data_IF_520802258652
#
_entry.id   IF_520802258652
#
_cell.length_a   1.000
_cell.length_b   1.000
_cell.length_c   1.000
_cell.angle_alpha   90.00
_cell.angle_beta   90.00
_cell.angle_gamma   90.00
#
_symmetry.space_group_name_H-M   'P 1'
#
loop_
_entity.id
_entity.type
_entity.pdbx_description
1 polymer ?
#
# COMPACT_ATOMS: atom_id res chain seq x y z
N UNK A 1 -41.37 -48.46 -19.33
CA UNK A 1 -41.51 -47.18 -19.84
C UNK A 1 -41.70 -45.88 -18.93
N UNK A 2 -43.28 -46.23 -18.51
CA UNK A 2 -43.79 -45.07 -17.87
C UNK A 2 -42.91 -44.26 -16.39
N UNK A 3 -42.65 -45.85 -15.82
CA UNK A 3 -41.46 -44.97 -14.49
C UNK A 3 -40.21 -44.48 -15.00
N UNK A 4 -39.90 -44.71 -16.14
CA UNK A 4 -38.49 -44.45 -16.39
C UNK A 4 -38.84 -42.58 -16.96
N UNK A 5 -39.99 -42.41 -17.92
CA UNK A 5 -40.05 -40.83 -17.91
C UNK A 5 -40.27 -39.95 -16.73
N UNK A 6 -41.16 -40.59 -15.68
CA UNK A 6 -41.30 -40.10 -14.45
C UNK A 6 -40.05 -39.29 -13.45
N UNK A 7 -38.88 -40.72 -13.84
CA UNK A 7 -37.49 -40.60 -13.09
C UNK A 7 -37.03 -39.15 -14.08
N UNK A 8 -36.90 -39.15 -15.45
CA UNK A 8 -36.59 -38.05 -16.14
C UNK A 8 -37.33 -36.52 -15.47
N UNK A 9 -38.49 -36.81 -15.48
CA UNK A 9 -38.91 -35.76 -15.83
C UNK A 9 -38.81 -35.29 -13.57
N UNK A 10 -38.26 -35.74 -13.02
CA UNK A 10 -38.07 -35.82 -11.49
C UNK A 10 -36.12 -34.52 -11.84
N UNK A 11 -36.02 -35.10 -12.49
CA UNK A 11 -34.24 -34.80 -13.02
C UNK A 11 -34.72 -33.45 -13.41
N UNK A 12 -35.46 -33.42 -14.20
CA UNK A 12 -35.55 -32.03 -14.86
C UNK A 12 -35.65 -30.83 -14.06
N UNK A 13 -36.63 -31.37 -12.88
CA UNK A 13 -37.60 -30.49 -12.11
C UNK A 13 -36.53 -30.55 -11.06
N UNK A 14 -35.50 -31.24 -10.34
CA UNK A 14 -34.40 -30.57 -9.69
C UNK A 14 -33.02 -29.89 -10.63
N UNK A 15 -32.86 -30.41 -11.74
CA UNK A 15 -32.23 -29.25 -12.72
C UNK A 15 -32.36 -27.34 -12.47
N UNK A 16 -34.06 -27.63 -12.76
CA UNK A 16 -34.45 -25.96 -12.90
C UNK A 16 -34.54 -25.73 -11.69
N UNK A 17 -34.25 -26.24 -10.33
CA UNK A 17 -34.11 -25.52 -8.97
C UNK A 17 -32.86 -24.82 -8.39
N UNK A 18 -31.74 -25.54 -9.61
CA UNK A 18 -30.61 -25.01 -9.33
C UNK A 18 -30.17 -23.86 -10.18
N UNK A 19 -31.11 -23.68 -11.26
CA UNK A 19 -31.12 -21.84 -11.67
C UNK A 19 -31.28 -20.87 -10.89
N UNK A 20 -30.46 -19.78 -10.83
CA UNK A 20 -31.25 -18.53 -9.86
C UNK A 20 -32.73 -17.92 -10.04
N UNK A 21 -33.55 -17.58 -8.86
CA UNK A 21 -34.30 -17.23 -8.80
C UNK A 21 -35.15 -16.59 -10.28
N UNK A 22 -34.30 -15.31 -10.42
CA UNK A 22 -34.28 -14.39 -11.78
C UNK A 22 -34.73 -15.45 -13.10
N UNK A 23 -33.84 -16.59 -13.18
CA UNK A 23 -33.69 -17.40 -14.24
C UNK A 23 -34.98 -18.39 -14.46
N UNK A 24 -35.78 -18.41 -13.39
CA UNK A 24 -36.48 -19.57 -12.91
C UNK A 24 -37.42 -18.56 -13.44
N UNK A 25 -38.38 -18.73 -14.39
CA UNK A 25 -39.49 -18.33 -14.92
C UNK A 25 -40.76 -18.17 -14.04
N UNK A 26 -41.09 -16.98 -13.83
CA UNK A 26 -42.27 -16.77 -13.59
C UNK A 26 -43.75 -17.40 -13.96
N UNK A 27 -43.64 -17.65 -15.38
CA UNK A 27 -45.26 -18.79 -15.65
C UNK A 27 -44.91 -20.21 -15.53
N UNK A 28 -46.20 -20.74 -14.46
CA UNK A 28 -46.30 -21.97 -14.29
C UNK A 28 -46.16 -23.18 -15.24
N UNK A 29 -45.92 -22.59 -16.57
CA UNK A 29 -46.27 -23.43 -18.32
C UNK A 29 -44.60 -23.44 -18.21
N UNK A 30 -43.56 -23.60 -18.12
CA UNK A 30 -41.93 -23.61 -18.82
C UNK A 30 -42.29 -25.32 -19.06
N UNK A 31 -41.49 -25.44 -20.58
CA UNK A 31 -41.13 -26.64 -21.62
C UNK A 31 -40.25 -27.34 -20.98
N UNK A 32 -40.08 -28.25 -21.15
CA UNK A 32 -39.06 -29.23 -20.47
C UNK A 32 -37.61 -28.61 -21.27
N UNK A 33 -37.85 -28.43 -22.74
CA UNK A 33 -37.06 -28.05 -24.08
C UNK A 33 -35.91 -26.65 -23.17
N UNK A 34 -36.65 -25.81 -23.12
CA UNK A 34 -36.79 -24.46 -22.26
C UNK A 34 -35.90 -24.70 -21.14
N UNK A 35 -36.57 -25.32 -19.67
CA UNK A 35 -36.03 -25.63 -19.24
C UNK A 35 -34.61 -26.14 -18.81
N UNK A 36 -34.63 -27.30 -19.65
CA UNK A 36 -32.49 -27.92 -20.36
C UNK A 36 -31.91 -27.12 -21.04
N UNK A 37 -32.84 -26.09 -21.98
CA UNK A 37 -31.85 -25.23 -22.70
C UNK A 37 -30.91 -24.09 -21.76
N UNK A 38 -32.33 -23.67 -20.79
CA UNK A 38 -31.60 -22.09 -19.79
C UNK A 38 -30.38 -23.25 -18.59
N UNK A 39 -30.81 -24.46 -18.23
CA UNK A 39 -29.69 -25.20 -17.37
C UNK A 39 -28.19 -24.95 -17.81
N UNK A 40 -28.33 -25.86 -18.97
CA UNK A 40 -27.01 -25.82 -20.17
C UNK A 40 -26.59 -24.17 -20.01
N UNK A 41 -27.27 -23.40 -20.48
CA UNK A 41 -26.69 -21.85 -20.66
C UNK A 41 -25.84 -21.61 -19.28
N UNK A 42 -27.38 -21.67 -18.25
CA UNK A 42 -26.43 -21.02 -17.41
C UNK A 42 -25.25 -21.64 -16.82
N UNK A 43 -25.11 -23.16 -16.88
CA UNK A 43 -23.63 -23.55 -16.41
C UNK A 43 -23.02 -23.23 -17.32
N UNK A 44 -22.85 -23.11 -18.83
CA UNK A 44 -21.47 -22.66 -19.72
C UNK A 44 -21.51 -21.25 -19.18
N UNK A 45 -22.71 -20.44 -18.84
CA UNK A 45 -22.23 -19.18 -18.17
C UNK A 45 -21.18 -19.27 -17.20
N UNK A 46 -21.80 -19.81 -15.99
CA UNK A 46 -21.14 -19.77 -14.70
C UNK A 46 -19.61 -20.47 -15.00
N UNK A 47 -19.64 -21.88 -15.97
CA UNK A 47 -17.82 -22.09 -15.72
C UNK A 47 -17.09 -21.11 -16.52
N UNK A 48 -17.70 -20.45 -17.70
CA UNK A 48 -16.92 -19.24 -18.37
C UNK A 48 -16.34 -17.87 -17.33
N UNK A 49 -17.56 -17.89 -16.42
CA UNK A 49 -17.04 -16.40 -15.26
C UNK A 49 -16.15 -16.85 -14.28
N UNK A 50 -16.31 -18.69 -14.07
CA UNK A 50 -15.62 -18.71 -12.97
C UNK A 50 -14.07 -18.91 -13.41
N UNK A 51 -14.00 -19.23 -14.98
CA UNK A 51 -12.44 -19.14 -15.71
C UNK A 51 -11.79 -17.92 -15.59
N UNK A 52 -13.17 -16.76 -15.93
CA UNK A 52 -12.43 -15.55 -16.46
C UNK A 52 -12.06 -14.93 -14.51
N UNK A 53 -12.99 -15.00 -13.43
CA UNK A 53 -12.45 -14.92 -11.91
C UNK A 53 -11.25 -15.21 -11.53
N UNK A 54 -10.71 -16.89 -12.17
CA UNK A 54 -9.77 -17.33 -11.47
C UNK A 54 -8.51 -16.91 -12.40
N UNK A 55 -8.54 -16.60 -13.16
CA UNK A 55 -7.47 -15.93 -13.83
C UNK A 55 -7.33 -14.32 -13.31
N UNK A 56 -7.88 -13.57 -13.43
CA UNK A 56 -8.10 -12.82 -12.21
C UNK A 56 -7.26 -12.29 -11.16
N UNK A 57 -7.89 -13.78 -10.32
CA UNK A 57 -7.16 -13.87 -9.08
C UNK A 57 -5.63 -14.02 -9.12
N UNK A 58 -5.39 -15.34 -9.87
CA UNK A 58 -4.21 -15.13 -10.14
C UNK A 58 -3.30 -14.21 -10.74
N UNK A 59 -3.56 -13.18 -11.75
CA UNK A 59 -3.27 -12.21 -12.03
C UNK A 59 -2.74 -10.86 -10.77
N UNK A 60 -3.88 -10.84 -10.13
CA UNK A 60 -3.80 -9.96 -8.44
C UNK A 60 -2.81 -11.31 -7.78
N UNK A 61 -2.96 -11.82 -7.58
CA UNK A 61 -1.48 -12.49 -6.78
C UNK A 61 -0.23 -12.65 -7.37
N UNK A 62 -0.05 -12.32 -8.47
CA UNK A 62 0.81 -11.99 -8.78
C UNK A 62 1.68 -10.84 -8.72
N UNK A 63 1.08 -9.72 -9.02
CA UNK A 63 1.40 -8.62 -9.07
C UNK A 63 1.32 -8.15 -7.44
N UNK A 64 0.31 -9.12 -6.83
CA UNK A 64 0.56 -8.03 -5.38
C UNK A 64 1.96 -8.54 -4.73
N UNK A 65 2.12 -10.10 -5.26
CA UNK A 65 3.71 -10.51 -4.68
C UNK A 65 4.76 -9.47 -4.85
N UNK A 66 4.32 -8.89 -6.34
CA UNK A 66 5.87 -8.08 -7.02
C UNK A 66 5.92 -6.38 -6.44
N UNK A 67 4.23 -6.17 -6.14
CA UNK A 67 4.77 -5.10 -5.36
C UNK A 67 5.04 -4.98 -3.85
N UNK A 68 4.60 -6.19 -3.07
CA UNK A 68 5.36 -6.57 -1.61
C UNK A 68 6.81 -7.02 -1.84
N UNK A 69 7.75 -7.32 -2.95
CA UNK A 69 8.91 -7.75 -3.17
C UNK A 69 9.32 -5.70 -3.78
N UNK A 70 8.70 -5.55 -4.47
CA UNK A 70 9.35 -3.93 -4.61
C UNK A 70 9.19 -3.07 -3.13
N UNK A 71 8.15 -2.99 -2.40
CA UNK A 71 8.49 -2.34 -1.55
C UNK A 71 9.17 -2.99 -0.12
N UNK A 72 9.54 -3.95 -0.22
CA UNK A 72 10.99 -4.81 0.44
C UNK A 72 12.35 -4.34 0.41
N UNK A 73 12.11 -3.88 -0.85
CA UNK A 73 13.48 -3.48 -1.96
C UNK A 73 13.48 -2.34 -1.31
N UNK A 74 12.44 -1.40 -1.35
CA UNK A 74 12.59 0.58 -1.32
C UNK A 74 12.91 0.36 0.36
N UNK A 75 12.35 -0.93 1.55
CA UNK A 75 12.25 -0.31 2.48
C UNK A 75 14.09 -0.96 3.19
N UNK A 76 14.41 -1.69 2.43
CA UNK A 76 15.86 -1.85 2.68
C UNK A 76 16.64 -0.49 2.48
N UNK A 77 16.65 0.33 1.12
CA UNK A 77 17.26 0.91 0.61
C UNK A 77 17.24 2.35 1.56
N UNK A 78 16.25 2.53 1.91
CA UNK A 78 15.67 3.91 2.53
C UNK A 78 16.26 3.18 4.61
N UNK A 79 16.61 2.18 4.42
CA UNK A 79 17.56 2.13 5.89
C UNK A 79 18.65 2.33 5.45
N UNK A 80 19.23 1.74 4.86
CA UNK A 80 20.70 2.09 3.94
C UNK A 80 21.23 3.27 4.23
N UNK A 81 20.16 4.38 3.31
CA UNK A 81 20.14 5.75 3.03
C UNK A 81 20.28 6.29 4.53
N UNK A 82 19.31 6.21 5.62
CA UNK A 82 19.14 6.40 6.64
C UNK A 82 19.93 6.28 7.41
N UNK A 83 20.96 4.94 7.61
CA UNK A 83 21.86 4.65 8.62
C UNK A 83 23.18 5.17 8.21
N UNK A 84 23.76 5.93 6.53
CA UNK A 84 24.39 6.72 6.53
C UNK A 84 24.11 8.33 6.07
N UNK A 85 23.15 8.46 6.30
CA UNK A 85 23.00 10.04 6.80
C UNK A 85 23.10 10.29 8.65
N UNK A 86 22.54 9.50 9.53
CA UNK A 86 22.83 9.06 10.75
C UNK A 86 24.56 8.63 11.22
N UNK A 87 25.16 8.15 9.88
CA UNK A 87 26.50 7.79 10.71
C UNK A 87 27.59 9.45 10.25
N UNK A 88 26.77 9.73 8.96
CA UNK A 88 27.40 11.29 9.01
C UNK A 88 27.67 12.43 9.17
N UNK A 89 26.11 12.37 10.05
CA UNK A 89 25.96 13.27 10.84
C UNK A 89 26.74 13.09 12.08
N UNK A 90 26.82 11.78 12.76
CA UNK A 90 27.55 11.83 13.91
C UNK A 90 28.78 12.19 14.07
N UNK A 91 29.56 11.75 12.71
CA UNK A 91 30.69 12.07 12.22
C UNK A 91 31.10 13.83 12.15
N UNK A 92 30.18 14.28 11.73
CA UNK A 92 30.18 15.93 11.74
C UNK A 92 30.02 16.45 12.78
N UNK A 93 29.21 16.24 14.23
CA UNK A 93 29.12 16.21 15.53
C UNK A 93 30.47 15.40 16.64
N UNK A 94 31.07 14.76 15.67
CA UNK A 94 32.18 14.21 16.35
C UNK A 94 33.69 14.88 16.02
N UNK A 95 33.93 15.62 14.73
CA UNK A 95 34.56 16.86 14.43
C UNK A 95 34.20 17.89 15.10
N UNK A 96 32.69 18.68 15.38
CA UNK A 96 33.19 20.07 16.24
C UNK A 96 33.16 19.22 17.57
N UNK A 97 33.00 18.63 18.12
CA UNK A 97 33.38 18.23 19.57
C UNK A 97 34.75 18.53 19.61
N UNK A 98 36.07 18.00 18.86
CA UNK A 98 36.83 17.13 19.17
C UNK A 98 37.86 19.05 18.28
N UNK A 99 36.48 20.00 17.58
CA UNK A 99 37.76 21.26 17.58
C UNK A 99 37.64 21.99 19.21
N UNK A 100 39.02 21.78 19.18
CA UNK A 100 40.10 22.65 20.44
C UNK A 100 39.54 23.57 20.48
N UNK A 101 39.20 24.52 21.46
CA UNK A 101 38.86 26.17 21.62
C UNK A 101 40.46 26.50 21.24
N UNK A 102 40.16 27.47 20.10
CA UNK A 102 41.23 28.12 19.54
C UNK A 102 42.27 28.85 20.84
N UNK A 103 43.22 28.26 21.23
CA UNK A 103 43.93 29.39 22.01
C UNK A 103 43.60 30.93 21.99
N UNK A 104 43.78 31.41 22.77
CA UNK A 104 43.56 32.96 22.99
C UNK A 104 44.71 33.60 22.53
N UNK A 105 44.71 33.56 20.84
CA UNK A 105 46.44 34.46 20.22
C UNK A 105 46.22 35.34 21.24
N UNK A 106 47.64 35.28 22.13
CA UNK A 106 48.38 36.18 22.89
C UNK A 106 48.31 37.80 22.49
N UNK A 107 47.87 38.68 23.37
CA UNK A 107 48.36 40.27 22.57
C UNK A 107 49.49 40.39 23.35
N UNK A 108 50.22 40.89 21.93
CA UNK A 108 51.47 41.37 22.48
C UNK A 108 51.20 42.57 23.76
N UNK A 109 52.28 42.79 24.79
CA UNK A 109 51.76 44.30 25.48
C UNK A 109 52.50 45.33 24.32
N UNK A 110 52.20 46.24 24.92
CA UNK A 110 52.63 47.37 24.04
C UNK A 110 52.22 47.76 22.93
N UNK A 111 51.20 48.73 22.77
CA UNK A 111 51.19 50.08 23.02
C UNK A 111 49.71 50.55 24.04
N UNK A 112 49.78 51.69 24.54
CA UNK A 112 48.90 52.53 25.21
C UNK A 112 48.12 53.11 24.31
N UNK A 113 46.85 53.55 24.20
CA UNK A 113 45.85 54.72 23.75
C UNK A 113 44.24 54.16 23.74
N UNK A 114 43.39 55.03 24.43
CA UNK A 114 42.66 56.03 23.17
C UNK A 114 40.69 55.22 24.07
N UNK A 115 40.77 55.87 25.02
CA UNK A 115 39.22 55.76 24.87
C UNK A 115 38.02 56.46 23.81
N UNK A 116 36.81 55.80 24.03
CA UNK A 116 35.95 56.36 23.32
C UNK A 116 34.56 55.36 22.54
N UNK A 117 33.31 55.28 23.32
CA UNK A 117 32.34 54.16 23.22
C UNK A 117 31.45 54.62 21.98
N UNK A 118 30.72 53.50 21.88
CA UNK A 118 30.28 53.86 20.12
C UNK A 118 29.14 52.44 20.08
N UNK A 119 27.53 52.50 19.90
CA UNK A 119 26.33 51.97 19.94
C UNK A 119 26.53 50.98 19.01
N UNK A 120 26.17 49.52 18.59
CA UNK A 120 24.85 49.58 18.37
C UNK A 120 24.33 48.05 18.29
N UNK A 121 23.51 47.72 18.53
CA UNK A 121 21.84 46.57 18.43
C UNK A 121 22.68 45.43 18.09
N UNK A 122 21.59 44.34 18.68
CA UNK A 122 20.04 43.26 18.14
C UNK A 122 20.85 41.95 17.61
N UNK A 123 20.56 41.05 18.08
CA UNK A 123 20.63 39.74 17.96
C UNK A 123 19.29 39.51 18.68
N UNK A 124 18.26 39.06 17.46
CA UNK A 124 17.04 38.61 17.47
C UNK A 124 16.95 37.32 17.75
N UNK A 125 16.55 36.64 18.53
CA UNK A 125 15.93 35.21 18.53
C UNK A 125 15.14 34.21 17.98
N UNK A 126 15.63 33.64 17.17
CA UNK A 126 14.88 32.70 16.36
C UNK A 126 14.60 31.68 16.83
N UNK A 127 13.11 31.19 16.71
CA UNK A 127 12.59 29.61 17.42
C UNK A 127 12.96 28.46 16.84
N UNK A 128 13.13 27.60 16.95
CA UNK A 128 12.96 26.25 16.52
C UNK A 128 10.78 25.55 16.51
N UNK A 129 10.62 25.54 14.98
CA UNK A 129 9.87 24.72 15.05
C UNK A 129 9.88 23.11 15.22
N UNK A 130 9.52 22.69 16.57
CA UNK A 130 8.93 21.40 16.92
C UNK A 130 8.27 20.21 15.62
N UNK A 131 9.24 19.33 15.34
CA UNK A 131 8.38 18.06 14.19
C UNK A 131 7.31 17.38 15.05
N UNK A 132 6.02 17.77 14.81
CA UNK A 132 5.21 16.16 14.77
C UNK A 132 4.13 16.25 13.85
N UNK A 133 3.91 15.28 12.96
CA UNK A 133 2.92 15.16 11.98
C UNK A 133 3.16 13.45 11.14
N UNK A 134 2.93 12.67 12.30
CA UNK A 134 1.54 11.62 12.17
C UNK A 134 0.81 11.68 10.85
N UNK A 135 0.43 10.49 10.30
CA UNK A 135 0.57 9.40 8.88
C UNK A 135 -0.74 8.51 9.59
N UNK A 136 -1.63 8.50 9.24
CA UNK A 136 -2.87 7.54 9.31
C UNK A 136 -2.49 6.19 8.91
N UNK A 137 -3.30 5.42 9.15
CA UNK A 137 -3.56 3.94 9.04
C UNK A 137 -4.69 4.02 8.01
#
# INVERSE_FOLDING_TARGET
ERRRRDRINTWISELYKLLPPDEQAKSQYQSKGIVLKRVCEYFQNVDSMLKAANAAVEQTRVENGLLRQRNRELQQENQLLSASLHLGAAAAAAHLKNRQPRAPLHPNPEDSNGAGPGDNSSGTQLKEPNETADYPA
#
